data_IF_321690599760
#
_entry.id   IF_321690599760
#
_cell.length_a   1.000
_cell.length_b   1.000
_cell.length_c   1.000
_cell.angle_alpha   90.00
_cell.angle_beta   90.00
_cell.angle_gamma   90.00
#
_symmetry.space_group_name_H-M   'P 1'
#
loop_
_entity.id
_entity.type
_entity.pdbx_description
1 polymer ?
#
# COMPACT_ATOMS: atom_id res chain seq x y z
N UNK A 1 -26.10 14.39 -72.47
CA UNK A 1 -25.82 13.38 -71.65
C UNK A 1 -24.84 13.68 -70.65
N UNK A 2 -25.07 14.22 -69.96
CA UNK A 2 -24.15 14.29 -68.35
C UNK A 2 -23.78 12.78 -67.45
N UNK A 3 -22.42 12.56 -67.63
CA UNK A 3 -22.20 11.72 -67.21
C UNK A 3 -21.87 12.23 -65.48
N UNK A 4 -22.26 11.34 -64.54
CA UNK A 4 -22.09 11.89 -62.97
C UNK A 4 -20.88 10.84 -62.56
N UNK A 5 -19.72 11.35 -62.09
CA UNK A 5 -18.90 10.94 -61.48
C UNK A 5 -18.71 10.58 -60.27
N UNK A 6 -19.25 9.68 -59.47
CA UNK A 6 -19.47 9.17 -58.26
C UNK A 6 -17.65 8.93 -57.57
N UNK A 7 -17.44 9.68 -56.94
CA UNK A 7 -16.22 9.44 -56.40
C UNK A 7 -16.58 9.15 -54.73
N UNK A 8 -16.52 7.84 -54.84
CA UNK A 8 -15.86 7.15 -53.55
C UNK A 8 -14.67 7.52 -52.71
N UNK A 9 -15.42 8.44 -51.46
CA UNK A 9 -14.63 8.13 -50.36
C UNK A 9 -14.37 7.24 -49.54
N UNK A 10 -12.85 6.71 -49.46
CA UNK A 10 -12.61 5.56 -48.77
C UNK A 10 -11.98 6.44 -47.34
N UNK A 11 -13.01 6.20 -46.58
CA UNK A 11 -12.41 6.44 -45.23
C UNK A 11 -11.46 5.53 -44.70
N UNK A 12 -10.52 5.43 -44.09
CA UNK A 12 -9.28 4.70 -43.51
C UNK A 12 -9.72 3.96 -42.28
N UNK A 13 -10.06 2.78 -42.17
CA UNK A 13 -10.65 2.46 -41.43
C UNK A 13 -9.05 2.68 -40.12
N UNK A 14 -9.64 3.33 -38.85
CA UNK A 14 -8.53 3.28 -37.75
C UNK A 14 -8.98 2.09 -37.00
N UNK A 15 -8.18 0.88 -37.34
CA UNK A 15 -7.84 -0.08 -36.98
C UNK A 15 -7.06 0.30 -35.81
N UNK A 16 -7.74 0.55 -34.23
CA UNK A 16 -7.04 0.91 -33.46
C UNK A 16 -6.71 -0.59 -32.94
N UNK A 17 -5.40 -0.29 -32.58
CA UNK A 17 -4.77 -1.49 -31.71
C UNK A 17 -4.53 -0.78 -30.15
N UNK A 18 -5.55 -2.10 -30.18
CA UNK A 18 -5.64 -2.03 -29.08
C UNK A 18 -4.05 -2.97 -28.44
N UNK A 19 -3.40 -1.78 -28.33
CA UNK A 19 -1.86 -2.44 -27.60
C UNK A 19 -2.41 -2.71 -26.27
N UNK A 20 -3.27 -3.77 -25.98
CA UNK A 20 -2.81 -4.15 -24.74
C UNK A 20 -1.11 -4.81 -24.43
N UNK A 21 -0.14 -4.06 -24.71
CA UNK A 21 0.63 -4.52 -23.88
C UNK A 21 0.86 -5.33 -22.74
N UNK A 22 0.48 -6.33 -23.05
CA UNK A 22 0.99 -7.45 -21.21
C UNK A 22 2.10 -6.85 -20.69
N UNK A 23 1.91 -6.30 -20.20
CA UNK A 23 3.12 -5.73 -19.26
C UNK A 23 3.52 -7.09 -18.39
N UNK A 24 5.19 -7.09 -19.41
CA UNK A 24 5.96 -8.45 -18.74
C UNK A 24 5.72 -8.41 -17.57
N UNK A 25 5.50 -9.55 -16.46
CA UNK A 25 6.18 -9.84 -15.41
C UNK A 25 7.73 -10.68 -15.49
N UNK A 26 8.73 -10.04 -14.75
CA UNK A 26 10.04 -10.78 -14.29
C UNK A 26 9.61 -12.11 -13.80
N UNK A 27 10.88 -12.71 -13.41
CA UNK A 27 11.24 -13.60 -13.32
C UNK A 27 10.95 -13.12 -11.39
N UNK A 28 10.36 -14.32 -10.39
CA UNK A 28 10.39 -14.44 -9.25
C UNK A 28 12.13 -14.64 -8.58
N UNK A 29 13.12 -13.32 -7.69
CA UNK A 29 13.58 -13.25 -6.99
C UNK A 29 13.80 -13.56 -5.79
N UNK A 30 14.94 -14.25 -5.21
CA UNK A 30 15.00 -14.23 -3.50
C UNK A 30 15.56 -12.97 -3.49
N UNK A 31 15.56 -12.59 -2.33
CA UNK A 31 15.80 -11.38 -1.78
C UNK A 31 17.01 -11.02 -0.56
N UNK A 32 17.93 -12.80 -0.48
CA UNK A 32 18.23 -12.84 0.46
C UNK A 32 18.07 -13.77 1.20
N UNK A 33 18.79 -14.00 2.46
CA UNK A 33 18.20 -14.67 3.28
C UNK A 33 17.82 -14.26 4.55
N UNK A 34 16.43 -13.29 3.87
CA UNK A 34 15.90 -12.53 5.14
C UNK A 34 14.48 -13.54 4.99
N UNK A 35 14.10 -13.69 6.90
CA UNK A 35 13.10 -14.44 7.03
C UNK A 35 11.91 -13.20 7.87
N UNK A 36 11.11 -13.65 7.15
CA UNK A 36 9.84 -13.07 7.45
C UNK A 36 8.73 -13.82 8.60
N UNK A 37 8.34 -13.55 10.05
CA UNK A 37 7.15 -14.35 10.73
C UNK A 37 5.52 -13.34 10.50
N UNK A 38 5.81 -11.96 9.71
CA UNK A 38 4.54 -10.61 9.33
C UNK A 38 4.71 -10.66 7.70
N UNK A 39 4.37 -9.80 7.04
CA UNK A 39 3.51 -9.34 6.19
C UNK A 39 5.25 -8.11 5.83
N UNK A 40 5.67 -8.32 5.04
CA UNK A 40 6.61 -7.27 4.29
C UNK A 40 6.25 -5.56 3.84
N UNK A 41 6.80 -4.78 4.26
CA UNK A 41 5.96 -3.30 3.78
C UNK A 41 7.37 -2.64 3.01
N UNK A 42 7.38 -2.24 2.27
CA UNK A 42 7.97 -1.64 0.64
C UNK A 42 7.39 0.04 0.92
N UNK A 43 8.64 0.92 0.43
CA UNK A 43 8.71 2.16 0.27
C UNK A 43 9.64 3.12 -1.11
N UNK A 44 9.57 3.52 -2.10
CA UNK A 44 10.51 4.19 -2.80
C UNK A 44 10.98 5.45 -1.93
N UNK A 45 12.32 5.20 -2.64
CA UNK A 45 13.35 6.54 -1.52
C UNK A 45 13.71 7.40 -3.12
N UNK A 46 13.92 6.75 -3.92
CA UNK A 46 14.47 7.72 -5.16
C UNK A 46 13.41 6.37 -6.42
N UNK A 47 13.78 7.12 -7.67
CA UNK A 47 13.73 6.37 -8.92
C UNK A 47 14.71 4.87 -9.03
N UNK A 48 14.45 3.86 -9.35
CA UNK A 48 14.38 2.67 -9.22
C UNK A 48 15.02 2.36 -7.86
N UNK A 49 14.90 3.05 -7.11
CA UNK A 49 15.79 2.64 -5.31
C UNK A 49 14.62 2.05 -4.35
N UNK A 50 14.10 0.97 -3.91
CA UNK A 50 13.08 0.72 -2.95
C UNK A 50 13.76 0.50 -1.56
N UNK A 51 13.04 0.77 -0.55
CA UNK A 51 13.20 0.18 0.78
C UNK A 51 12.32 -1.11 0.82
N UNK A 52 12.37 -2.34 1.37
CA UNK A 52 11.75 -3.18 2.14
C UNK A 52 12.06 -3.68 3.43
N UNK A 53 11.12 -3.32 4.37
CA UNK A 53 11.21 -4.06 6.27
C UNK A 53 10.44 -5.18 6.14
N UNK A 54 10.51 -5.99 6.83
CA UNK A 54 10.30 -7.42 7.41
C UNK A 54 10.42 -7.54 9.26
N UNK A 55 9.45 -8.07 10.01
CA UNK A 55 9.79 -8.27 11.38
C UNK A 55 10.06 -10.01 11.23
N UNK A 56 11.09 -10.05 11.77
CA UNK A 56 12.23 -11.34 11.43
C UNK A 56 11.92 -12.18 12.94
N UNK A 57 11.77 -13.59 12.76
CA UNK A 57 12.03 -14.29 13.39
C UNK A 57 11.97 -14.22 14.75
N UNK A 58 13.29 -13.49 15.25
CA UNK A 58 13.92 -12.51 16.28
C UNK A 58 13.05 -11.35 16.80
N UNK A 59 11.72 -10.98 16.32
CA UNK A 59 10.73 -9.87 16.28
C UNK A 59 11.68 -8.61 16.61
N UNK A 60 12.86 -8.18 15.45
CA UNK A 60 13.33 -7.37 15.02
C UNK A 60 12.94 -6.36 14.05
N UNK A 61 13.06 -5.34 13.46
CA UNK A 61 13.19 -5.06 12.17
C UNK A 61 13.81 -5.20 11.72
N UNK A 62 13.79 -5.98 10.24
CA UNK A 62 14.96 -6.10 9.26
C UNK A 62 14.34 -5.51 7.98
N UNK A 63 15.47 -5.01 7.38
CA UNK A 63 15.73 -3.96 6.06
C UNK A 63 16.32 -4.16 5.00
N UNK A 64 16.13 -4.41 3.71
CA UNK A 64 16.84 -4.31 2.69
C UNK A 64 16.30 -3.81 1.27
N UNK A 65 17.52 -3.19 0.74
CA UNK A 65 17.37 -2.01 -0.36
C UNK A 65 17.32 -2.97 -1.90
N UNK A 66 16.33 -2.60 -2.76
CA UNK A 66 16.56 -2.93 -4.09
C UNK A 66 16.76 -1.36 -5.09
N UNK A 67 17.92 -1.49 -5.38
CA UNK A 67 18.33 -0.88 -6.77
C UNK A 67 17.91 -0.70 -8.20
N UNK A 68 17.12 -0.89 -8.20
CA UNK A 68 16.33 -1.47 -9.47
C UNK A 68 17.02 -2.42 -10.25
N UNK A 69 17.74 -3.12 -9.82
CA UNK A 69 18.26 -4.83 -10.45
C UNK A 69 18.31 -5.67 -9.57
N UNK A 70 19.53 -5.59 -8.63
CA UNK A 70 19.64 -6.38 -7.21
C UNK A 70 18.83 -5.78 -6.01
N UNK A 71 18.76 -7.33 -4.97
CA UNK A 71 19.03 -6.71 -3.73
C UNK A 71 20.15 -6.67 -2.87
N UNK A 72 20.04 -6.02 -1.86
CA UNK A 72 21.77 -5.88 -1.20
C UNK A 72 21.17 -6.83 -0.23
N UNK A 73 21.48 -7.13 1.19
CA UNK A 73 21.60 -7.77 1.99
C UNK A 73 21.03 -7.60 3.25
N UNK A 74 20.09 -8.21 3.78
CA UNK A 74 18.81 -8.06 4.91
C UNK A 74 19.96 -7.47 6.18
N UNK A 75 19.44 -6.28 6.97
CA UNK A 75 20.29 -5.38 7.63
C UNK A 75 19.40 -5.21 9.30
N UNK A 76 19.46 -5.84 10.59
CA UNK A 76 18.71 -5.59 11.25
C UNK A 76 18.61 -4.43 12.05
N UNK A 77 17.67 -3.38 11.81
CA UNK A 77 17.14 -2.33 12.60
C UNK A 77 17.41 -2.60 13.96
N UNK A 78 17.24 -2.04 15.05
CA UNK A 78 17.54 -2.82 16.68
C UNK A 78 16.03 -2.96 17.19
N UNK A 79 15.60 -3.97 18.26
CA UNK A 79 14.94 -3.82 18.78
C UNK A 79 13.68 -4.98 18.82
N UNK A 80 13.29 -5.39 20.04
CA UNK A 80 11.92 -5.92 20.41
C UNK A 80 10.73 -5.10 19.30
N UNK A 81 10.28 -5.59 18.23
CA UNK A 81 8.97 -5.22 18.08
C UNK A 81 7.70 -6.09 18.06
N UNK A 82 6.06 -6.14 18.29
CA UNK A 82 5.40 -7.00 18.49
C UNK A 82 4.32 -6.46 17.01
N UNK A 83 4.49 -6.06 16.16
CA UNK A 83 3.88 -5.58 15.23
C UNK A 83 4.73 -6.01 13.75
N UNK A 84 4.17 -5.75 12.60
CA UNK A 84 4.42 -5.87 10.94
C UNK A 84 5.36 -4.21 11.29
N UNK A 85 6.17 -3.86 10.30
CA UNK A 85 6.62 -2.88 9.69
C UNK A 85 5.87 -1.91 8.96
N UNK A 86 5.27 -0.85 9.39
CA UNK A 86 5.45 0.14 8.01
C UNK A 86 6.19 1.26 7.84
N UNK A 87 5.99 1.11 6.16
CA UNK A 87 7.43 1.89 6.07
C UNK A 87 6.66 2.84 4.83
N UNK A 88 6.93 4.15 4.55
CA UNK A 88 6.44 5.25 3.67
C UNK A 88 7.77 6.38 3.18
N UNK A 89 7.91 6.48 2.12
CA UNK A 89 8.38 7.61 2.10
C UNK A 89 7.50 8.82 2.61
N UNK A 90 8.98 9.84 2.82
CA UNK A 90 8.21 11.77 3.60
C UNK A 90 7.64 12.42 2.87
N UNK A 91 8.75 11.94 1.29
CA UNK A 91 8.60 13.19 0.24
C UNK A 91 9.40 13.78 -0.08
N UNK A 92 10.18 13.75 0.88
CA UNK A 92 11.82 14.76 0.57
C UNK A 92 13.02 13.52 -0.11
N UNK A 93 12.44 12.23 -0.46
CA UNK A 93 13.78 11.18 -0.63
C UNK A 93 14.26 10.32 0.52
N UNK A 94 13.29 10.39 2.10
CA UNK A 94 13.46 10.04 2.91
C UNK A 94 12.45 9.06 2.72
N UNK A 95 13.23 7.27 3.22
CA UNK A 95 11.91 6.49 3.63
C UNK A 95 11.82 6.44 5.41
N UNK A 96 10.81 6.49 5.97
CA UNK A 96 10.51 6.02 7.66
C UNK A 96 10.00 4.39 7.42
N UNK A 97 10.85 3.87 8.38
CA UNK A 97 10.18 2.40 8.85
C UNK A 97 9.92 2.56 10.08
N UNK A 98 8.63 2.36 10.59
CA UNK A 98 8.13 2.23 12.28
C UNK A 98 7.30 0.94 12.14
N UNK A 99 6.98 0.42 13.92
CA UNK A 99 6.35 -0.83 14.09
C UNK A 99 6.45 -0.43 15.84
N UNK A 100 5.24 -0.95 16.34
CA UNK A 100 4.91 -0.92 17.58
C UNK A 100 6.03 -2.19 18.18
N UNK A 101 6.43 -1.74 19.46
CA UNK A 101 7.36 -2.43 20.01
C UNK A 101 6.43 -3.20 21.13
N UNK A 102 7.67 -3.98 21.69
CA UNK A 102 6.61 -5.20 22.51
C UNK A 102 6.14 -4.28 24.32
N UNK A 103 6.33 -2.96 23.84
CA UNK A 103 6.00 -2.41 25.46
C UNK A 103 4.95 -1.32 24.68
N UNK A 104 4.31 -1.16 23.68
CA UNK A 104 3.30 -0.63 23.18
C UNK A 104 3.93 0.94 22.58
N UNK A 105 4.94 1.33 22.40
CA UNK A 105 5.66 2.40 22.45
C UNK A 105 6.01 2.07 20.43
N UNK A 106 5.81 2.98 19.25
CA UNK A 106 6.12 3.47 18.25
C UNK A 106 7.67 3.47 18.13
N UNK A 107 8.54 2.31 17.50
CA UNK A 107 9.74 2.05 17.29
C UNK A 107 9.81 2.30 15.71
N UNK A 108 10.91 3.61 15.33
CA UNK A 108 11.18 4.28 14.35
C UNK A 108 12.58 4.29 13.83
N UNK A 109 12.91 4.32 12.42
CA UNK A 109 14.24 4.76 12.09
C UNK A 109 14.02 5.49 10.69
N UNK A 110 14.60 6.58 10.23
CA UNK A 110 14.83 7.04 9.24
C UNK A 110 16.01 6.91 7.82
N UNK A 111 15.54 6.54 6.99
CA UNK A 111 16.70 5.91 5.77
C UNK A 111 16.94 7.69 4.86
N UNK A 112 17.78 8.15 4.50
CA UNK A 112 18.49 9.44 4.32
C UNK A 112 18.67 9.03 3.11
N UNK A 113 18.50 7.79 1.58
CA UNK A 113 19.17 7.24 0.92
C UNK A 113 20.54 6.68 0.77
N UNK A 114 20.73 7.04 2.23
CA UNK A 114 22.71 6.28 2.22
C UNK A 114 22.44 5.44 3.72
N UNK A 115 22.15 5.96 4.33
CA UNK A 115 22.19 5.52 5.87
C UNK A 115 20.69 5.16 6.72
N UNK A 116 20.66 4.35 7.37
CA UNK A 116 19.93 4.57 8.78
C UNK A 116 20.16 5.26 9.89
N UNK A 117 19.26 6.74 10.70
CA UNK A 117 18.99 6.58 11.73
C UNK A 117 19.26 5.68 12.78
N UNK A 118 19.44 6.01 13.92
CA UNK A 118 19.63 4.86 15.46
C UNK A 118 18.08 4.81 15.60
N UNK A 119 17.41 3.50 15.51
CA UNK A 119 16.03 3.54 15.99
C UNK A 119 15.25 4.62 17.29
N UNK A 120 14.73 4.97 17.29
CA UNK A 120 13.97 5.58 18.24
C UNK A 120 12.96 5.16 18.81
N UNK A 121 12.28 5.93 20.20
CA UNK A 121 11.24 5.19 20.38
C UNK A 121 9.81 6.65 20.52
N UNK A 122 8.99 6.99 20.34
CA UNK A 122 8.14 7.54 20.49
C UNK A 122 7.28 6.96 21.75
N UNK A 123 6.69 8.08 22.76
CA UNK A 123 6.06 7.47 23.90
C UNK A 123 4.49 7.10 23.39
N UNK A 124 4.27 5.97 23.17
CA UNK A 124 2.51 5.86 23.00
C UNK A 124 2.24 4.52 23.40
N UNK A 125 0.74 4.26 23.42
CA UNK A 125 -0.25 3.31 24.21
C UNK A 125 -0.79 2.37 22.68
N UNK A 126 0.36 2.16 22.17
CA UNK A 126 0.06 1.13 20.74
C UNK A 126 -0.55 -0.04 21.15
N UNK A 127 -1.39 -0.63 20.48
CA UNK A 127 -1.82 -2.41 20.68
C UNK A 127 -1.50 -3.14 19.21
N UNK A 128 -1.92 -2.42 18.00
CA UNK A 128 -1.87 -2.53 16.33
C UNK A 128 -0.02 -2.67 15.75
N UNK A 129 0.01 -2.75 14.97
CA UNK A 129 0.65 -2.65 13.90
C UNK A 129 0.47 -1.03 13.72
N UNK A 130 1.07 -0.10 13.08
CA UNK A 130 1.14 0.96 12.94
C UNK A 130 0.80 1.38 11.28
N UNK A 131 0.20 1.81 10.56
CA UNK A 131 0.13 2.57 9.45
C UNK A 131 1.10 4.10 9.26
N UNK A 132 1.82 4.30 8.90
CA UNK A 132 2.14 5.38 8.56
C UNK A 132 2.34 5.62 6.82
N UNK A 133 2.13 7.15 6.88
CA UNK A 133 1.59 7.57 5.47
C UNK A 133 2.31 9.09 5.16
N UNK A 134 3.09 9.51 4.35
CA UNK A 134 3.17 11.19 4.19
C UNK A 134 2.33 11.71 3.94
N UNK A 135 2.06 13.00 5.20
CA UNK A 135 1.44 13.72 5.09
C UNK A 135 1.44 15.31 4.42
N UNK A 136 2.95 15.41 3.86
CA UNK A 136 3.51 16.74 3.01
C UNK A 136 4.80 16.55 2.93
N UNK A 137 5.54 17.07 2.58
CA UNK A 137 6.71 17.24 2.21
C UNK A 137 7.85 17.10 3.42
N UNK A 138 8.82 16.11 3.85
CA UNK A 138 9.21 15.94 5.53
C UNK A 138 8.43 15.33 6.47
N UNK A 139 7.12 15.33 5.86
CA UNK A 139 6.03 14.79 7.21
C UNK A 139 5.48 13.57 7.09
N UNK A 140 5.40 12.74 8.35
CA UNK A 140 4.99 11.38 8.08
C UNK A 140 3.74 11.63 9.50
N UNK A 141 2.08 10.91 8.82
CA UNK A 141 1.45 10.73 9.93
C UNK A 141 1.57 9.45 10.31
N UNK A 142 1.43 9.00 11.56
CA UNK A 142 1.63 7.48 11.92
C UNK A 142 0.06 7.23 12.69
N UNK A 143 -0.42 6.34 12.31
CA UNK A 143 -2.11 5.56 13.56
C UNK A 143 -2.20 4.26 13.46
N UNK A 144 -2.17 4.12 14.70
CA UNK A 144 -2.46 2.87 15.36
C UNK A 144 -3.46 2.39 15.96
N UNK A 145 -4.23 1.23 16.63
CA UNK A 145 -4.84 1.04 17.51
C UNK A 145 -4.04 0.88 18.72
N UNK A 146 -5.13 2.03 19.39
CA UNK A 146 -4.75 1.45 21.22
C UNK A 146 -5.52 0.64 21.57
N UNK A 147 -5.17 0.30 22.72
CA UNK A 147 -5.91 -0.71 23.58
C UNK A 147 -6.92 -0.85 24.08
N UNK A 148 -7.39 0.50 23.85
CA UNK A 148 -9.17 0.68 24.15
C UNK A 148 -10.65 0.72 22.92
N UNK A 149 -9.33 -0.01 22.23
CA UNK A 149 -10.25 0.17 20.55
C UNK A 149 -10.28 0.84 19.64
N UNK A 150 -9.69 2.42 20.11
CA UNK A 150 -9.70 3.71 19.57
C UNK A 150 -8.23 3.68 19.04
N UNK A 151 -8.02 4.86 17.93
CA UNK A 151 -6.79 5.20 17.23
C UNK A 151 -6.04 5.98 18.15
N UNK A 152 -5.16 5.71 18.16
CA UNK A 152 -3.99 7.05 18.66
C UNK A 152 -2.90 7.20 17.19
N UNK A 153 -2.33 8.25 17.12
CA UNK A 153 -1.77 9.27 16.14
C UNK A 153 -1.10 10.09 16.62
N UNK A 154 0.19 9.84 16.07
CA UNK A 154 0.97 10.88 16.42
C UNK A 154 1.67 11.47 14.60
N UNK A 155 2.47 12.29 14.52
CA UNK A 155 3.02 13.08 13.46
C UNK A 155 4.61 13.96 13.10
N UNK A 156 5.18 13.06 12.64
CA UNK A 156 6.56 13.83 12.24
C UNK A 156 6.38 14.59 11.78
N UNK A 157 7.26 15.94 11.78
CA UNK A 157 7.37 16.91 11.29
C UNK A 157 8.39 17.17 10.24
N UNK A 158 9.45 16.31 9.78
CA UNK A 158 10.73 16.51 10.01
C UNK A 158 11.59 16.20 11.14
N UNK A 159 11.31 16.62 11.84
CA UNK A 159 12.40 16.83 12.82
C UNK A 159 12.26 16.21 14.25
N UNK A 160 10.86 16.11 14.65
CA UNK A 160 10.46 15.59 15.88
C UNK A 160 8.80 15.16 15.95
N UNK A 161 8.23 14.32 16.60
CA UNK A 161 7.28 14.02 16.85
C UNK A 161 6.47 14.38 18.02
N UNK A 162 5.61 15.39 17.35
CA UNK A 162 4.05 15.51 18.14
C UNK A 162 3.91 14.87 19.41
N UNK A 163 3.18 15.18 20.66
CA UNK A 163 2.52 14.26 21.04
C UNK A 163 1.46 13.55 20.31
N UNK A 164 1.53 11.90 21.07
CA UNK A 164 0.06 11.41 20.95
C UNK A 164 -0.91 11.51 21.23
N UNK A 165 -2.26 11.48 20.10
CA UNK A 165 -3.41 12.42 20.41
C UNK A 165 -4.37 10.77 19.98
N UNK A 166 -5.45 10.67 20.80
CA UNK A 166 -6.11 9.66 20.49
C UNK A 166 -7.36 10.41 19.88
N UNK A 167 -7.97 9.25 18.98
CA UNK A 167 -9.08 9.26 17.83
C UNK A 167 -10.35 8.73 18.17
N UNK A 168 -11.38 8.66 18.90
CA UNK A 168 -12.40 8.00 19.25
C UNK A 168 -13.22 7.46 18.51
N UNK A 169 -12.80 6.46 18.41
CA UNK A 169 -13.66 5.58 17.19
C UNK A 169 -13.82 3.76 17.93
N UNK A 170 -14.20 3.33 17.38
CA UNK A 170 -14.13 1.82 17.47
C UNK A 170 -13.53 0.57 16.38
N UNK A 171 -12.14 0.77 16.24
CA UNK A 171 -11.48 -0.29 15.26
C UNK A 171 -11.65 -1.67 15.82
N UNK A 172 -11.30 -2.77 15.26
CA UNK A 172 -11.20 -4.50 14.92
C UNK A 172 -9.52 -4.45 14.64
N UNK A 173 -9.48 -3.80 12.97
CA UNK A 173 -8.73 -3.69 12.82
C UNK A 173 -7.37 -2.78 12.71
N UNK A 174 -6.09 -3.29 12.60
CA UNK A 174 -5.11 -1.87 12.49
C UNK A 174 -5.99 -1.19 10.96
N UNK A 175 -5.54 0.03 10.92
CA UNK A 175 -5.61 0.97 10.08
C UNK A 175 -4.44 1.27 8.93
N UNK A 176 -4.93 1.14 7.89
CA UNK A 176 -4.51 1.11 6.41
C UNK A 176 -4.59 2.91 6.02
N UNK A 177 -3.62 3.98 6.11
CA UNK A 177 -3.39 5.26 5.97
C UNK A 177 -2.41 5.23 4.31
N UNK A 178 -2.75 6.11 3.51
CA UNK A 178 -2.27 6.54 2.22
C UNK A 178 -2.18 7.74 2.37
N UNK A 179 -1.53 9.08 1.89
CA UNK A 179 -1.67 10.17 1.30
C UNK A 179 -2.35 10.19 0.73
N UNK A 180 -3.17 11.41 -0.19
CA UNK A 180 -4.06 11.34 -0.91
C UNK A 180 -3.61 12.61 -1.89
N UNK A 181 -2.02 12.88 -1.96
CA UNK A 181 -0.87 13.62 -2.83
C UNK A 181 -1.31 15.04 -2.62
N UNK A 182 -2.40 15.31 -1.92
CA UNK A 182 -3.28 16.52 -1.61
C UNK A 182 -3.33 17.29 -0.76
N UNK A 183 -1.93 17.46 0.26
CA UNK A 183 -1.95 17.50 1.31
C UNK A 183 -3.11 16.99 2.54
N UNK A 184 -3.43 15.71 2.39
CA UNK A 184 -4.52 14.81 3.05
C UNK A 184 -3.44 13.30 3.23
N UNK A 185 -4.17 12.65 4.24
CA UNK A 185 -3.75 11.29 4.62
C UNK A 185 -4.91 10.90 5.22
N UNK A 186 -5.47 9.87 4.34
CA UNK A 186 -6.40 8.79 4.26
C UNK A 186 -6.30 7.77 5.21
N UNK A 187 -7.27 7.34 5.54
CA UNK A 187 -7.00 6.27 6.80
C UNK A 187 -8.22 5.51 6.91
N UNK A 188 -8.22 3.94 6.49
CA UNK A 188 -9.79 3.22 6.30
C UNK A 188 -9.03 2.22 7.49
N UNK A 189 -10.61 1.70 8.32
CA UNK A 189 -10.51 0.47 8.97
C UNK A 189 -11.66 -0.32 8.93
N UNK A 190 -12.14 -1.32 9.81
CA UNK A 190 -13.15 -2.01 9.76
C UNK A 190 -13.40 -2.28 11.54
N UNK A 191 -14.81 -1.89 11.73
CA UNK A 191 -15.26 -2.27 13.19
C UNK A 191 -15.96 -3.61 12.91
N UNK A 192 -16.15 -3.55 14.66
CA UNK A 192 -16.57 -4.73 15.00
C UNK A 192 -18.24 -5.78 14.30
N UNK A 193 -18.62 -4.35 13.84
CA UNK A 193 -19.98 -4.38 13.42
C UNK A 193 -19.35 -5.25 11.62
N UNK A 194 -18.25 -4.87 10.95
CA UNK A 194 -18.01 -5.18 9.66
C UNK A 194 -17.92 -4.02 8.99
N UNK A 195 -18.80 -2.85 9.60
CA UNK A 195 -18.57 -1.44 8.82
C UNK A 195 -17.02 -1.21 8.08
N UNK A 196 -16.82 -1.03 6.96
CA UNK A 196 -15.60 -0.16 6.57
C UNK A 196 -15.93 1.49 6.92
N UNK A 197 -14.73 2.06 7.59
CA UNK A 197 -14.61 3.38 8.00
C UNK A 197 -13.59 3.95 7.55
N UNK A 198 -13.63 5.60 6.95
CA UNK A 198 -12.47 6.17 5.93
C UNK A 198 -12.87 7.20 7.46
N UNK A 199 -11.54 7.80 7.57
CA UNK A 199 -11.16 9.70 8.04
C UNK A 199 -9.77 10.07 7.33
N UNK A 200 -10.23 11.29 6.80
CA UNK A 200 -9.24 12.07 6.56
C UNK A 200 -8.24 13.35 7.60
N UNK A 201 -7.16 12.98 7.22
CA UNK A 201 -6.26 14.23 8.38
C UNK A 201 -5.78 14.75 6.87
N UNK A 202 -6.82 16.26 6.98
CA UNK A 202 -5.81 17.55 6.61
C UNK A 202 -6.25 18.71 7.02
N UNK A 203 -5.30 19.60 6.51
CA UNK A 203 -5.02 20.90 7.49
C UNK A 203 -4.76 20.93 8.71
N UNK A 204 -4.12 19.69 9.12
CA UNK A 204 -3.87 19.38 11.04
C UNK A 204 -5.14 19.03 11.85
N UNK A 205 -6.04 19.10 10.85
CA UNK A 205 -6.82 17.56 11.59
C UNK A 205 -7.84 16.63 11.08
N UNK A 206 -8.31 15.75 12.16
CA UNK A 206 -9.22 14.88 11.32
C UNK A 206 -10.60 15.51 10.72
N UNK A 207 -10.96 15.16 9.51
CA UNK A 207 -12.33 15.39 9.08
C UNK A 207 -13.80 15.00 9.68
N UNK A 208 -13.09 13.73 10.15
CA UNK A 208 -14.61 12.55 10.92
C UNK A 208 -14.49 11.62 9.74
N UNK A 209 -15.10 10.62 10.44
CA UNK A 209 -15.70 8.93 10.33
C UNK A 209 -16.44 9.15 8.81
N UNK A 210 -16.49 8.68 7.81
CA UNK A 210 -17.10 8.27 7.09
C UNK A 210 -17.48 6.87 7.03
N UNK A 211 -19.07 5.82 6.82
CA UNK A 211 -18.79 4.93 6.47
C UNK A 211 -18.84 4.39 5.37
N UNK A 212 -18.27 3.80 4.99
CA UNK A 212 -17.93 3.52 2.93
C UNK A 212 -18.75 2.23 2.50
N UNK A 213 -20.14 2.12 3.46
CA UNK A 213 -21.40 0.82 3.03
C UNK A 213 -20.71 -0.15 2.61
N UNK A 214 -19.77 -0.91 3.11
CA UNK A 214 -19.26 -2.43 2.61
C UNK A 214 -18.89 -3.06 4.11
N UNK A 215 -18.64 -4.37 3.88
CA UNK A 215 -18.56 -5.92 4.61
C UNK A 215 -17.35 -5.95 4.22
N UNK A 216 -16.31 -5.61 5.34
CA UNK A 216 -15.52 -6.30 4.80
C UNK A 216 -15.15 -7.63 6.15
N UNK A 217 -14.49 -8.73 5.44
CA UNK A 217 -13.79 -9.81 5.92
C UNK A 217 -12.41 -9.84 6.71
N UNK A 218 -11.88 -8.86 6.50
CA UNK A 218 -10.27 -8.86 6.21
C UNK A 218 -10.07 -7.48 6.86
N UNK A 219 -8.85 -7.13 7.24
CA UNK A 219 -8.04 -5.42 7.19
C UNK A 219 -7.83 -4.52 5.85
N UNK A 220 -8.32 -3.58 5.74
CA UNK A 220 -7.98 -2.62 4.64
C UNK A 220 -7.05 -2.22 4.31
N UNK A 221 -6.46 -2.18 2.98
CA UNK A 221 -5.59 -1.79 2.56
C UNK A 221 -5.68 -0.29 1.58
N UNK A 222 -5.05 0.66 1.71
CA UNK A 222 -5.66 1.92 0.92
C UNK A 222 -4.21 2.07 0.29
N UNK A 223 -4.63 2.98 -1.19
CA UNK A 223 -3.21 3.28 -1.93
C UNK A 223 -3.75 4.61 -2.71
N UNK A 224 -2.36 5.51 -2.56
CA UNK A 224 -2.66 6.72 -3.24
C UNK A 224 -2.58 6.28 -5.29
N UNK A 225 -3.44 6.66 -5.79
CA UNK A 225 -3.57 6.95 -7.10
C UNK A 225 -2.49 8.04 -7.75
N UNK A 226 -1.86 9.10 -7.27
CA UNK A 226 -0.85 9.96 -7.42
C UNK A 226 -1.37 11.00 -8.22
N UNK A 227 -3.36 11.10 -8.40
CA UNK A 227 -3.67 11.69 -9.12
C UNK A 227 -4.85 12.40 -8.61
N UNK A 228 -5.11 13.95 -8.59
CA UNK A 228 -5.98 14.81 -8.47
C UNK A 228 -6.84 14.42 -6.76
N UNK A 229 -5.84 13.66 -5.49
CA UNK A 229 -6.43 13.64 -4.88
C UNK A 229 -6.95 11.96 -4.26
N UNK A 230 -6.87 11.42 -5.73
CA UNK A 230 -7.60 9.92 -5.49
C UNK A 230 -7.10 8.82 -4.67
N UNK A 231 -7.59 8.08 -4.10
CA UNK A 231 -7.48 7.22 -3.17
C UNK A 231 -8.15 5.74 -3.57
N UNK A 232 -7.43 4.62 -3.81
CA UNK A 232 -8.26 3.12 -3.65
C UNK A 232 -8.07 2.38 -2.34
N UNK A 233 -9.43 2.16 -1.61
CA UNK A 233 -9.03 1.57 0.02
C UNK A 233 -9.71 -0.04 -0.94
N UNK A 234 -9.00 -0.74 -0.26
CA UNK A 234 -9.01 -2.24 -0.61
C UNK A 234 -9.63 -3.08 0.38
N UNK A 235 -10.59 -4.29 0.31
CA UNK A 235 -10.97 -4.77 1.17
C UNK A 235 -11.40 -6.44 1.42
N UNK A 236 -10.58 -7.21 1.85
CA UNK A 236 -10.85 -8.53 1.55
C UNK A 236 -12.67 -8.56 2.72
N UNK A 237 -13.61 -9.63 1.61
CA UNK A 237 -14.75 -9.78 1.74
C UNK A 237 -14.77 -11.04 2.39
N UNK A 238 -15.71 -11.65 3.47
CA UNK A 238 -16.10 -12.78 3.99
C UNK A 238 -15.76 -13.84 2.86
N UNK A 239 -16.14 -14.00 1.50
CA UNK A 239 -16.01 -15.09 0.62
C UNK A 239 -14.74 -15.14 -0.18
N UNK A 240 -13.29 -14.16 0.29
CA UNK A 240 -12.45 -14.42 0.52
C UNK A 240 -12.16 -13.58 -0.74
N UNK A 241 -13.21 -12.59 -1.31
CA UNK A 241 -13.14 -11.88 -2.69
C UNK A 241 -12.20 -10.45 -2.08
N UNK A 242 -11.97 -10.00 -3.27
CA UNK A 242 -10.96 -8.61 -3.39
C UNK A 242 -12.17 -7.46 -3.49
N UNK A 243 -12.15 -6.38 -2.83
CA UNK A 243 -13.16 -5.51 -3.41
C UNK A 243 -12.66 -4.11 -3.13
N UNK A 244 -12.79 -3.44 -4.10
CA UNK A 244 -12.10 -1.86 -4.26
C UNK A 244 -13.13 -0.78 -4.33
N UNK A 245 -12.50 0.45 -3.44
CA UNK A 245 -13.56 1.71 -3.34
C UNK A 245 -12.55 2.75 -3.81
N UNK A 246 -13.05 3.91 -4.50
CA UNK A 246 -12.56 4.71 -4.86
C UNK A 246 -12.80 6.21 -4.02
N UNK A 247 -11.96 6.78 -3.53
CA UNK A 247 -12.38 7.75 -3.04
C UNK A 247 -11.85 8.99 -4.62
N UNK A 248 -12.60 9.93 -4.63
CA UNK A 248 -12.34 10.95 -6.18
C UNK A 248 -11.70 12.11 -5.95
N UNK A 249 -11.06 12.52 -4.66
CA UNK A 249 -10.31 13.60 -4.30
C UNK A 249 -11.72 14.66 -4.21
N UNK A 250 -10.84 16.04 -3.59
CA UNK A 250 -11.55 17.30 -3.64
C UNK A 250 -12.17 16.85 -1.93
N UNK A 251 -13.56 17.61 -1.62
CA UNK A 251 -13.72 17.94 -0.58
C UNK A 251 -14.49 16.52 0.34
N UNK A 252 -13.97 16.09 1.60
CA UNK A 252 -13.89 15.27 1.86
C UNK A 252 -15.56 14.66 2.56
N UNK A 253 -16.49 13.96 1.63
CA UNK A 253 -17.75 13.61 1.48
C UNK A 253 -17.98 12.16 1.38
N UNK A 254 -18.80 11.21 1.61
CA UNK A 254 -19.43 10.05 1.77
C UNK A 254 -19.93 10.18 0.03
N UNK A 255 -20.36 11.22 -0.41
CA UNK A 255 -20.66 10.75 -2.31
C UNK A 255 -19.59 11.19 -2.99
N UNK A 256 -18.19 11.38 -2.37
CA UNK A 256 -17.26 11.21 -3.38
C UNK A 256 -16.23 9.82 -3.05
N UNK A 257 -16.90 9.15 -2.60
CA UNK A 257 -16.93 7.19 -3.11
C UNK A 257 -17.48 6.62 -3.51
N UNK A 258 -16.77 5.57 -4.48
CA UNK A 258 -17.78 5.40 -5.29
C UNK A 258 -18.16 3.88 -5.21
N UNK A 259 -18.49 3.74 -3.97
CA UNK A 259 -18.68 2.21 -3.62
C UNK A 259 -18.05 1.07 -3.51
N UNK A 260 -18.09 -0.08 -3.35
CA UNK A 260 -17.13 -1.35 -3.38
C UNK A 260 -17.49 -1.53 -4.51
N UNK A 261 -16.35 -2.06 -5.63
CA UNK A 261 -16.54 -3.10 -6.94
C UNK A 261 -16.12 -4.34 -6.52
N UNK A 262 -16.12 -5.22 -7.07
CA UNK A 262 -15.65 -6.56 -6.99
C UNK A 262 -14.78 -6.93 -7.76
N UNK A 263 -13.16 -6.96 -7.12
CA UNK A 263 -12.23 -7.41 -8.34
C UNK A 263 -12.20 -8.64 -9.15
N UNK A 264 -12.77 -9.85 -8.62
CA UNK A 264 -13.00 -11.30 -9.12
C UNK A 264 -11.74 -11.95 -8.03
N UNK A 265 -11.97 -12.98 -8.26
CA UNK A 265 -10.85 -13.88 -7.30
C UNK A 265 -11.16 -14.15 -6.05
N UNK A 266 -10.00 -14.99 -5.69
CA UNK A 266 -10.51 -15.29 -3.97
C UNK A 266 -8.84 -15.41 -3.68
N UNK A 267 -8.61 -14.98 -2.48
CA UNK A 267 -7.47 -14.82 -2.27
C UNK A 267 -7.27 -14.84 -0.44
N UNK A 268 -5.68 -15.14 -0.48
CA UNK A 268 -5.57 -15.57 1.32
C UNK A 268 -5.66 -14.35 2.10
N UNK A 269 -4.95 -13.36 1.27
CA UNK A 269 -5.51 -12.15 2.31
C UNK A 269 -5.40 -10.71 1.40
N UNK A 270 -5.65 -9.66 1.93
CA UNK A 270 -5.68 -7.98 1.24
C UNK A 270 -4.57 -7.98 0.12
N UNK A 271 -5.17 -7.54 -1.18
CA UNK A 271 -3.82 -7.05 -1.99
C UNK A 271 -2.88 -5.97 -2.01
N UNK A 272 -2.05 -5.95 -2.37
CA UNK A 272 -0.77 -5.50 -2.12
C UNK A 272 -1.06 -3.93 -3.30
N UNK A 273 -1.27 -3.04 -3.32
CA UNK A 273 -1.24 -1.97 -4.48
C UNK A 273 -0.21 -1.06 -4.30
N UNK A 274 -0.07 -1.06 -5.27
CA UNK A 274 0.69 1.14 -5.14
C UNK A 274 0.42 1.67 -6.97
N UNK A 275 1.03 2.78 -7.10
CA UNK A 275 0.70 3.13 -8.30
C UNK A 275 1.99 3.95 -8.60
N UNK A 276 2.90 3.69 -9.80
CA UNK A 276 3.93 3.94 -10.55
C UNK A 276 3.70 5.15 -11.49
N UNK A 277 2.57 5.38 -11.72
CA UNK A 277 2.13 6.72 -12.62
C UNK A 277 0.55 7.03 -12.50
N UNK A 278 0.83 8.20 -12.60
CA UNK A 278 -0.76 8.50 -11.75
C UNK A 278 -1.89 8.69 -12.65
N UNK A 279 -2.88 7.96 -11.58
CA UNK A 279 -4.37 7.40 -12.71
C UNK A 279 -4.05 6.20 -12.65
N UNK A 280 -2.81 5.11 -12.88
CA UNK A 280 -2.73 4.46 -12.47
C UNK A 280 -2.83 2.83 -11.40
N UNK A 281 -2.92 2.25 -11.21
CA UNK A 281 -2.34 1.03 -10.14
C UNK A 281 -2.07 -0.46 -10.56
N UNK A 282 -0.98 -0.97 -9.70
CA UNK A 282 -1.02 -2.44 -9.88
C UNK A 282 -0.60 -3.11 -8.74
N UNK A 283 -1.88 -3.84 -8.61
CA UNK A 283 -2.21 -4.76 -7.24
C UNK A 283 -1.65 -6.19 -7.27
N UNK A 284 -1.01 -6.69 -6.31
CA UNK A 284 -0.45 -7.94 -6.34
C UNK A 284 -1.25 -9.00 -4.70
N UNK A 285 -1.56 -9.86 -5.56
CA UNK A 285 -2.32 -11.06 -4.11
C UNK A 285 -1.79 -12.60 -4.27
N UNK A 286 -1.62 -12.92 -3.47
CA UNK A 286 -1.48 -14.35 -3.71
C UNK A 286 -2.71 -15.07 -2.87
N UNK A 287 -3.10 -16.37 -4.00
CA UNK A 287 -4.15 -16.57 -4.31
C UNK A 287 -4.67 -17.84 -3.46
N UNK A 288 -6.06 -18.25 -2.73
CA UNK A 288 -6.12 -19.36 -2.10
C UNK A 288 -6.12 -20.75 -2.47
N UNK A 289 -6.02 -21.07 -4.06
CA UNK A 289 -6.12 -22.21 -4.72
C UNK A 289 -5.38 -22.64 -4.62
N UNK A 290 -3.61 -22.11 -5.16
CA UNK A 290 -2.41 -22.84 -5.66
C UNK A 290 -1.41 -21.31 -5.01
N UNK A 291 -1.47 -20.67 -3.93
CA UNK A 291 -0.76 -19.89 -3.42
C UNK A 291 0.07 -18.69 -4.23
N UNK A 292 0.30 -18.71 -5.14
CA UNK A 292 0.09 -18.29 -6.48
C UNK A 292 0.40 -16.69 -6.75
N UNK A 293 0.76 -15.93 -6.75
CA UNK A 293 0.98 -14.17 -7.10
C UNK A 293 0.81 -14.21 -7.99
N UNK A 294 -0.73 -13.41 -8.03
CA UNK A 294 -1.65 -12.91 -9.07
C UNK A 294 -1.08 -11.44 -8.86
N UNK A 295 -1.25 -11.06 -10.37
CA UNK A 295 -1.31 -9.51 -10.66
C UNK A 295 -2.30 -9.26 -11.28
N UNK A 296 -3.16 -7.81 -10.95
CA UNK A 296 -4.15 -7.01 -11.39
C UNK A 296 -3.93 -5.76 -11.86
N UNK A 297 -3.93 -5.15 -13.04
CA UNK A 297 -3.81 -3.55 -13.18
C UNK A 297 -5.08 -2.81 -13.52
N UNK A 298 -5.13 -1.73 -12.95
CA UNK A 298 -6.01 -0.30 -13.33
C UNK A 298 -5.03 0.48 -14.04
N UNK A 299 -5.91 0.33 -15.15
CA UNK A 299 -5.45 0.90 -16.76
C UNK A 299 -5.94 2.59 -16.67
N UNK A 300 -7.18 3.01 -15.53
CA UNK A 300 -7.34 4.15 -15.79
C UNK A 300 -8.79 4.40 -15.71
N UNK A 301 -9.23 3.39 -16.49
CA UNK A 301 -10.95 2.93 -17.15
C UNK A 301 -10.97 1.88 -16.39
N UNK A 302 -10.87 0.56 -16.72
CA UNK A 302 -11.01 -0.58 -16.08
C UNK A 302 -9.90 -1.24 -15.74
N UNK A 303 -10.10 -2.63 -14.54
CA UNK A 303 -9.18 -3.84 -14.41
C UNK A 303 -9.07 -4.39 -15.28
N UNK A 304 -7.60 -5.22 -15.38
CA UNK A 304 -7.20 -6.16 -16.79
C UNK A 304 -7.48 -7.50 -16.16
N UNK A 305 -8.20 -7.45 -14.88
CA UNK A 305 -8.39 -9.06 -14.45
C UNK A 305 -6.96 -9.22 -13.97
N UNK A 306 -7.12 -10.70 -12.83
CA UNK A 306 -6.11 -11.03 -12.46
C UNK A 306 -5.27 -11.80 -13.33
N UNK A 307 -4.34 -12.26 -13.54
CA UNK A 307 -3.27 -12.59 -14.14
C UNK A 307 -2.65 -13.80 -12.93
N UNK A 308 -2.36 -14.72 -13.48
CA UNK A 308 -1.42 -15.49 -12.49
C UNK A 308 0.24 -15.27 -13.03
N UNK A 309 1.02 -14.51 -12.00
CA UNK A 309 3.06 -14.12 -12.02
C UNK A 309 3.53 -15.85 -11.67
N UNK A 310 2.88 -16.44 -10.80
CA UNK A 310 3.63 -17.29 -10.28
C UNK A 310 3.97 -17.32 -8.86
N UNK A 311 5.67 -18.14 -8.67
CA UNK A 311 5.81 -17.94 -6.96
C UNK A 311 5.06 -18.41 -6.07
N UNK A 312 5.21 -18.56 -4.99
CA UNK A 312 4.37 -19.35 -3.79
C UNK A 312 4.75 -18.55 -2.56
N UNK A 313 3.46 -17.82 -2.20
CA UNK A 313 3.39 -16.68 -0.81
C UNK A 313 2.05 -17.03 0.33
N UNK A 314 1.88 -16.59 1.00
CA UNK A 314 1.18 -16.37 2.20
C UNK A 314 1.28 -15.10 2.44
N UNK A 315 -0.05 -14.33 2.85
CA UNK A 315 -0.32 -12.88 3.20
C UNK A 315 -0.35 -11.95 2.37
N UNK A 316 -0.47 -10.68 2.87
CA UNK A 316 -0.45 -9.62 1.51
C UNK A 316 0.88 -9.64 0.93
N UNK A 317 1.04 -8.85 -0.33
CA UNK A 317 2.41 -8.63 -0.67
C UNK A 317 2.15 -6.89 -0.55
N UNK A 318 3.58 -6.89 -0.33
CA UNK A 318 4.15 -5.22 -0.53
C UNK A 318 4.54 -5.29 -1.95
N UNK A 319 3.99 -4.01 -2.40
CA UNK A 319 4.05 -3.37 -4.10
C UNK A 319 4.55 -1.91 -3.44
N UNK A 320 5.51 -1.46 -3.83
CA UNK A 320 6.20 -0.14 -4.47
C UNK A 320 6.74 0.42 -5.60
N UNK A 321 6.40 1.65 -6.09
CA UNK A 321 6.80 2.14 -7.20
C UNK A 321 8.69 1.61 -7.49
N UNK A 322 8.67 1.93 -8.78
CA UNK A 322 10.40 1.93 -8.82
C UNK A 322 10.58 3.36 -9.69
N UNK A 323 9.41 3.94 -10.12
CA UNK A 323 9.72 4.60 -11.05
C UNK A 323 9.53 4.27 -12.70
N UNK A 324 9.68 4.71 -13.18
CA UNK A 324 9.90 4.47 -14.88
C UNK A 324 8.76 3.75 -15.22
N UNK A 325 7.42 3.77 -15.05
CA UNK A 325 6.51 2.50 -14.92
C UNK A 325 6.67 1.01 -14.80
N UNK A 326 7.24 0.95 -13.65
CA UNK A 326 7.78 0.20 -13.35
C UNK A 326 7.06 -0.12 -11.96
N UNK A 327 7.07 -1.54 -11.26
CA UNK A 327 6.94 -1.62 -9.59
C UNK A 327 7.58 -2.98 -9.03
N UNK A 328 7.77 -3.15 -8.07
CA UNK A 328 8.37 -4.01 -7.36
C UNK A 328 7.57 -5.41 -6.26
N UNK A 329 7.16 -5.77 -6.32
CA UNK A 329 6.14 -6.43 -5.39
C UNK A 329 6.98 -7.61 -4.32
N UNK A 330 6.91 -7.35 -3.43
CA UNK A 330 7.48 -8.54 -2.04
C UNK A 330 7.15 -9.27 -1.65
N UNK A 331 6.98 -10.35 -1.47
CA UNK A 331 5.41 -11.60 -0.90
C UNK A 331 6.42 -12.33 0.38
N UNK A 332 6.23 -12.77 1.06
CA UNK A 332 6.62 -13.86 1.81
C UNK A 332 5.86 -15.06 1.56
N UNK A 333 7.28 -15.79 1.04
CA UNK A 333 7.32 -17.27 0.49
C UNK A 333 6.67 -18.33 1.94
N UNK A 334 6.20 -19.61 1.16
CA UNK A 334 6.13 -20.46 1.90
C UNK A 334 6.90 -21.11 2.94
N UNK A 335 7.73 -20.79 2.59
CA UNK A 335 9.56 -21.02 3.52
C UNK A 335 9.58 -20.11 4.28
N UNK A 336 8.67 -18.89 4.67
CA UNK A 336 9.00 -17.72 5.11
C UNK A 336 9.99 -16.76 4.54
N UNK A 337 11.21 -17.24 3.37
CA UNK A 337 11.80 -16.50 2.65
C UNK A 337 11.28 -15.15 2.28
N UNK A 338 11.89 -14.48 1.79
CA UNK A 338 11.38 -13.15 1.06
C UNK A 338 11.52 -13.16 -0.56
N UNK A 339 10.92 -12.98 -1.17
CA UNK A 339 11.12 -13.57 -2.74
C UNK A 339 10.39 -11.86 -3.31
N UNK A 340 10.70 -11.63 -4.46
CA UNK A 340 10.13 -10.33 -5.32
C UNK A 340 10.00 -10.41 -7.14
N UNK A 341 9.10 -9.88 -7.38
CA UNK A 341 9.40 -9.68 -9.27
C UNK A 341 8.92 -8.26 -9.16
N UNK A 342 9.99 -8.04 -10.13
CA UNK A 342 9.32 -6.61 -10.59
C UNK A 342 8.41 -6.54 -12.25
N UNK A 343 7.64 -5.50 -11.99
CA UNK A 343 6.54 -5.42 -12.96
C UNK A 343 6.29 -4.21 -13.82
N UNK A 344 5.27 -4.44 -14.32
CA UNK A 344 5.16 -2.97 -15.30
C UNK A 344 4.29 -1.80 -13.73
#
# INVERSE_FOLDING_TARGET
>A
MTRLLMSFLLLPACLGLSNSAWAVWGKFISTGAGTSIGTPSCAQVATSHVVCAIRSGKYAIMVNEFNGTTWGSWTTLAGAVSSDPSCTSDGSGNVMCAATDITGKLRWSLFNGATWTTPALVTAALYSEPSCANYTVGQVLCVARNATGGLAYTLYNGATWSAVKNLATIAISHPSCTTDNNGGVICSLYTKAGATLANRYANGAWEGFLNLTGIAGGEPDCTSMNQNGNVVCFAKGYASGVYGNRFFGGAWAATRWGGYGAMSGTFNDNAGCTSHTAGLLVCGATAVTDNAFYANVWGGSSWSGWSKIGGSGTGSPACAPLGTGKVVCVMKALNNLITSVVGP
#
